data_IF_930973855169
#
_entry.id   IF_930973855169
#
_cell.length_a   1.000
_cell.length_b   1.000
_cell.length_c   1.000
_cell.angle_alpha   90.00
_cell.angle_beta   90.00
_cell.angle_gamma   90.00
#
_symmetry.space_group_name_H-M   'P 1'
#
loop_
_entity.id
_entity.type
_entity.pdbx_description
1 polymer ?
#
# COMPACT_ATOMS: atom_id res chain seq x y z
N UNK A 1 8.40 1.38 -15.57
CA UNK A 1 7.79 1.95 -13.80
C UNK A 1 7.76 0.50 -12.66
N UNK A 2 8.43 0.85 -11.70
CA UNK A 2 7.81 -0.28 -10.66
C UNK A 2 6.58 -0.46 -10.14
N UNK A 3 6.44 -1.58 -9.58
CA UNK A 3 5.09 -1.57 -8.86
C UNK A 3 5.31 -0.69 -7.74
N UNK A 4 6.57 -0.80 -6.81
CA UNK A 4 6.63 0.17 -5.61
C UNK A 4 6.38 1.54 -5.78
N UNK A 5 6.83 2.03 -6.92
CA UNK A 5 6.99 3.51 -7.42
C UNK A 5 5.32 3.86 -7.91
N UNK A 6 4.65 2.94 -8.58
CA UNK A 6 3.14 2.92 -9.19
C UNK A 6 2.11 2.92 -7.42
N UNK A 7 2.60 2.24 -6.47
CA UNK A 7 1.93 1.98 -5.33
C UNK A 7 2.24 3.18 -5.04
N UNK A 8 3.21 4.09 -4.77
CA UNK A 8 3.43 5.57 -4.20
C UNK A 8 2.70 6.30 -4.76
N UNK A 9 3.01 6.48 -6.07
CA UNK A 9 1.99 7.37 -6.93
C UNK A 9 0.46 7.46 -6.85
N UNK A 10 -0.54 6.29 -6.83
CA UNK A 10 -1.13 5.85 -6.49
C UNK A 10 -1.96 6.50 -5.14
N UNK A 11 -1.16 5.97 -4.23
CA UNK A 11 -1.94 6.46 -3.01
C UNK A 11 -1.62 8.00 -2.70
N UNK A 12 -0.26 8.28 -2.97
CA UNK A 12 -0.20 9.89 -2.90
C UNK A 12 -0.86 10.91 -3.73
N UNK A 13 -2.06 10.03 -5.14
CA UNK A 13 -2.26 11.23 -5.96
C UNK A 13 -3.94 11.25 -5.45
N UNK A 14 -4.38 10.65 -4.21
CA UNK A 14 -5.45 10.91 -3.60
C UNK A 14 -5.65 11.97 -2.84
N UNK A 15 -6.32 12.91 -2.82
CA UNK A 15 -6.54 13.95 -1.59
C UNK A 15 -7.05 13.07 -0.57
N UNK A 16 -8.02 12.46 -0.66
CA UNK A 16 -8.66 11.89 0.49
C UNK A 16 -7.69 11.29 1.40
N UNK A 17 -6.82 10.41 0.86
CA UNK A 17 -5.61 9.46 1.77
C UNK A 17 -4.26 10.48 1.90
N UNK A 18 -4.24 11.54 1.10
CA UNK A 18 -3.27 12.46 1.75
C UNK A 18 -3.58 13.67 2.64
N UNK A 19 -5.41 13.56 2.91
CA UNK A 19 -5.66 14.62 4.01
C UNK A 19 -5.05 13.92 4.88
N UNK A 20 -5.20 12.85 4.81
CA UNK A 20 -5.18 12.11 6.32
C UNK A 20 -3.72 11.50 7.01
N UNK A 21 -3.12 11.38 6.05
CA UNK A 21 -1.44 11.00 6.01
C UNK A 21 -0.57 11.86 5.77
N UNK A 22 -0.80 12.81 5.03
CA UNK A 22 0.56 13.96 4.50
C UNK A 22 1.41 13.32 3.32
N UNK A 23 2.30 13.23 3.92
CA UNK A 23 3.68 12.52 3.10
C UNK A 23 4.07 11.00 3.92
N UNK A 24 3.42 11.03 4.74
CA UNK A 24 3.50 9.93 5.41
C UNK A 24 3.33 8.53 4.95
N UNK A 25 3.96 8.24 3.75
CA UNK A 25 3.93 7.39 3.22
C UNK A 25 5.31 6.33 2.86
N UNK A 26 5.56 5.75 3.53
CA UNK A 26 7.00 5.04 3.29
C UNK A 26 7.05 3.55 2.48
N UNK A 27 8.07 3.20 1.93
CA UNK A 27 7.92 1.64 1.98
C UNK A 27 8.89 0.74 2.95
N UNK A 28 8.44 0.02 3.39
CA UNK A 28 8.56 -1.35 3.70
C UNK A 28 8.81 -1.12 5.49
N UNK A 29 9.12 -0.37 6.35
CA UNK A 29 9.59 0.28 7.10
C UNK A 29 8.74 1.60 7.60
N UNK A 30 8.20 1.69 8.63
CA UNK A 30 8.23 3.75 9.08
C UNK A 30 9.61 3.55 9.93
N UNK A 31 9.74 4.97 9.77
CA UNK A 31 11.23 5.41 9.76
C UNK A 31 10.71 6.04 11.46
N UNK A 32 11.20 6.34 12.38
CA UNK A 32 10.99 6.62 13.61
C UNK A 32 10.50 8.07 13.95
N UNK A 33 11.07 9.02 13.06
CA UNK A 33 10.61 10.12 12.44
C UNK A 33 9.35 10.56 12.19
N UNK A 34 8.64 9.43 11.26
CA UNK A 34 7.38 9.30 10.80
C UNK A 34 6.38 9.30 12.32
N UNK A 35 5.55 9.95 11.66
CA UNK A 35 4.73 10.50 13.32
C UNK A 35 3.60 9.59 12.18
N UNK A 36 2.12 9.84 13.22
CA UNK A 36 0.89 9.01 12.80
C UNK A 36 -0.23 9.92 12.67
N UNK A 37 -0.74 9.80 11.49
CA UNK A 37 -1.44 8.45 10.47
C UNK A 37 -0.05 8.52 9.91
N UNK A 38 -0.18 6.99 9.26
CA UNK A 38 0.61 6.96 8.28
C UNK A 38 0.48 5.68 7.41
N UNK A 39 1.07 5.20 6.41
CA UNK A 39 1.31 4.07 5.27
C UNK A 39 2.47 3.55 5.23
N UNK A 40 2.63 2.42 5.59
CA UNK A 40 3.76 1.57 5.17
C UNK A 40 2.97 0.56 4.41
N UNK A 41 3.78 0.57 2.74
CA UNK A 41 3.41 -0.22 1.71
C UNK A 41 4.91 -1.54 1.42
N UNK A 42 4.59 -2.56 1.34
CA UNK A 42 5.67 -3.60 0.40
C UNK A 42 5.05 -4.44 0.09
N UNK A 43 5.85 -5.03 -1.28
CA UNK A 43 5.29 -5.82 -2.30
C UNK A 43 6.32 -7.21 -1.60
N UNK A 44 5.23 -8.20 -1.17
CA UNK A 44 5.96 -9.02 -0.52
C UNK A 44 6.24 -10.33 -1.60
N UNK A 45 5.37 -10.27 -2.43
CA UNK A 45 5.05 -11.59 -3.72
C UNK A 45 5.28 -10.89 -5.07
N UNK A 46 5.77 -11.45 -6.24
CA UNK A 46 5.40 -11.71 -7.68
C UNK A 46 5.49 -12.81 -8.08
N UNK A 47 4.56 -13.34 -8.89
CA UNK A 47 3.96 -14.23 -9.39
C UNK A 47 4.47 -13.81 -11.20
N UNK A 48 4.63 -14.81 -11.80
CA UNK A 48 5.34 -14.65 -13.76
C UNK A 48 4.23 -15.62 -13.93
N UNK A 49 3.64 -14.88 -14.64
CA UNK A 49 2.84 -16.16 -15.91
C UNK A 49 3.94 -15.92 -17.66
N UNK A 50 4.43 -16.90 -17.82
CA UNK A 50 5.23 -17.17 -18.60
C UNK A 50 4.64 -18.13 -19.99
N UNK A 51 5.27 -18.23 -21.28
CA UNK A 51 4.49 -18.50 -22.37
C UNK A 51 5.72 -19.55 -22.64
N UNK A 52 5.37 -20.64 -23.33
CA UNK A 52 6.28 -21.52 -24.23
C UNK A 52 7.64 -20.54 -24.51
N UNK A 53 9.06 -20.95 -23.90
CA UNK A 53 10.13 -20.16 -24.81
C UNK A 53 10.60 -19.11 -23.67
N UNK A 54 10.03 -19.21 -22.58
CA UNK A 54 10.51 -17.89 -21.44
C UNK A 54 10.08 -16.81 -21.27
N UNK A 55 9.36 -15.89 -22.34
CA UNK A 55 8.84 -14.76 -22.04
C UNK A 55 7.69 -14.66 -21.28
N UNK A 56 7.96 -14.00 -20.29
CA UNK A 56 6.47 -13.22 -19.54
C UNK A 56 5.64 -12.39 -20.08
N UNK A 57 4.76 -13.32 -19.97
CA UNK A 57 3.12 -12.49 -20.56
C UNK A 57 2.86 -11.98 -19.42
N UNK A 58 2.39 -11.87 -18.32
CA UNK A 58 1.61 -11.43 -16.78
C UNK A 58 2.23 -11.84 -15.96
N UNK A 59 2.30 -10.17 -15.58
CA UNK A 59 2.64 -10.51 -14.23
C UNK A 59 1.78 -9.49 -12.85
N UNK A 60 2.00 -10.83 -11.67
CA UNK A 60 0.78 -10.39 -10.26
C UNK A 60 1.81 -10.21 -9.31
N UNK A 61 1.35 -8.84 -8.69
CA UNK A 61 1.92 -8.69 -7.84
C UNK A 61 1.35 -8.61 -6.46
N UNK A 62 1.32 -8.72 -5.22
CA UNK A 62 1.02 -8.73 -4.09
C UNK A 62 1.58 -7.31 -3.74
N UNK A 63 0.83 -6.09 -2.92
CA UNK A 63 0.88 -5.07 -2.45
C UNK A 63 0.51 -5.01 -1.29
N UNK A 64 1.16 -4.93 -0.25
CA UNK A 64 0.56 -4.81 1.58
C UNK A 64 0.38 -3.62 1.73
N UNK A 65 -0.55 -2.78 2.03
CA UNK A 65 -0.68 -1.37 3.00
C UNK A 65 -0.88 -1.47 4.23
N UNK A 66 -0.25 -0.83 5.15
CA UNK A 66 -0.54 -1.27 6.16
C UNK A 66 -0.49 0.40 6.63
N UNK A 67 -1.90 0.91 7.32
CA UNK A 67 -2.37 1.82 7.36
C UNK A 67 -2.44 1.68 9.24
N UNK A 68 -1.47 2.87 9.66
CA UNK A 68 -1.75 2.95 10.84
C UNK A 68 -1.87 4.30 11.31
N UNK A 69 -2.39 3.88 13.16
CA UNK A 69 -2.58 5.47 13.09
C UNK A 69 -3.01 4.47 15.41
N UNK A 70 -3.25 5.58 16.18
CA UNK A 70 -2.92 5.87 17.03
C UNK A 70 -4.20 5.47 17.66
N UNK A 71 -5.68 5.92 16.57
CA UNK A 71 -6.93 5.62 16.48
C UNK A 71 -7.23 4.53 15.61
N UNK A 72 -8.02 3.53 16.31
CA UNK A 72 -8.72 2.18 15.34
C UNK A 72 -9.47 2.83 14.29
N UNK A 73 -10.36 3.65 14.94
CA UNK A 73 -11.10 4.42 13.72
C UNK A 73 -10.53 4.60 12.84
N UNK A 74 -9.47 5.70 12.72
CA UNK A 74 -8.50 6.52 11.73
C UNK A 74 -8.11 5.57 11.04
N UNK A 75 -7.31 4.61 11.42
CA UNK A 75 -7.11 3.07 10.79
C UNK A 75 -7.77 2.40 9.80
N UNK A 76 -8.69 2.33 10.53
CA UNK A 76 -9.74 1.42 9.05
C UNK A 76 -10.30 2.71 8.42
N UNK A 77 -10.56 4.20 8.46
CA UNK A 77 -11.01 5.27 7.87
C UNK A 77 -9.80 5.55 6.25
N UNK A 78 -8.49 5.33 6.94
CA UNK A 78 -7.55 5.54 5.82
C UNK A 78 -7.35 3.85 5.00
N UNK A 79 -7.88 2.90 5.22
CA UNK A 79 -7.87 1.22 5.15
C UNK A 79 -8.69 1.38 3.68
N UNK A 80 -10.03 2.26 4.18
CA UNK A 80 -11.31 2.29 3.04
C UNK A 80 -10.76 3.23 2.41
N UNK A 81 -10.31 4.53 2.38
CA UNK A 81 -9.51 5.35 1.57
C UNK A 81 -8.69 4.62 0.26
N UNK A 82 -7.58 4.00 0.69
CA UNK A 82 -7.22 3.06 0.04
C UNK A 82 -7.53 2.55 -0.56
N UNK A 83 -8.15 0.95 -0.38
CA UNK A 83 -9.67 0.04 -0.79
C UNK A 83 -9.97 1.08 -1.98
N UNK A 84 -10.90 2.21 -2.19
CA UNK A 84 -11.61 2.99 -2.90
C UNK A 84 -10.75 3.56 -3.91
N UNK A 85 -9.37 4.29 -3.27
CA UNK A 85 -8.36 4.91 -4.43
C UNK A 85 -7.99 4.12 -5.49
N UNK A 86 -7.40 2.69 -4.57
CA UNK A 86 -6.71 2.19 -5.28
C UNK A 86 -7.10 1.32 -6.52
N UNK A 87 -8.03 0.38 -6.17
CA UNK A 87 -9.29 -0.14 -7.12
C UNK A 87 -9.57 0.32 -8.35
N UNK A 88 -9.69 1.57 -8.07
CA UNK A 88 -10.79 2.48 -9.20
C UNK A 88 -9.55 3.12 -10.24
N UNK A 89 -8.01 2.93 -9.77
CA UNK A 89 -6.70 3.79 -10.64
C UNK A 89 -6.55 2.47 -11.42
N UNK A 90 -5.94 2.64 -13.06
CA UNK A 90 -5.68 1.84 -14.05
C UNK A 90 -4.44 3.00 -14.37
N UNK A 91 -3.34 2.43 -14.30
CA UNK A 91 -1.85 3.32 -14.74
C UNK A 91 -1.10 2.64 -15.57
N UNK A 92 -0.93 3.74 -16.85
CA UNK A 92 0.22 3.35 -17.33
C UNK A 92 1.68 3.20 -17.30
N UNK A 93 2.58 2.06 -17.63
CA UNK A 93 3.71 2.54 -17.30
C UNK A 93 3.96 3.26 -18.42
N UNK A 94 4.98 4.49 -18.19
CA UNK A 94 5.64 5.41 -18.93
C UNK A 94 6.74 4.69 -19.78
N UNK A 95 7.30 3.37 -19.57
CA UNK A 95 8.46 3.28 -20.01
C UNK A 95 7.69 2.19 -21.43
N UNK A 96 7.51 1.09 -20.44
CA UNK A 96 6.31 0.03 -21.30
C UNK A 96 5.10 -0.06 -22.61
N UNK A 97 4.16 1.52 -21.59
CA UNK A 97 3.19 1.30 -22.35
C UNK A 97 2.11 0.48 -21.41
N UNK A 98 2.33 -0.37 -20.65
CA UNK A 98 1.75 -1.52 -19.78
C UNK A 98 0.79 -0.62 -19.06
N UNK A 99 -0.58 -1.46 -18.65
CA UNK A 99 -1.29 -0.70 -17.98
C UNK A 99 -1.47 -1.94 -16.53
N UNK A 100 -1.21 -0.69 -15.39
CA UNK A 100 -1.24 -1.96 -14.08
C UNK A 100 -2.32 -1.29 -13.42
N UNK A 101 -2.94 -2.46 -12.55
CA UNK A 101 -4.51 -2.40 -12.24
C UNK A 101 -4.39 -3.36 -11.24
N UNK A 102 -5.47 -2.77 -10.19
CA UNK A 102 -5.92 -3.68 -9.19
C UNK A 102 -6.92 -4.67 -9.52
N UNK A 103 -6.72 -6.18 -9.29
CA UNK A 103 -7.65 -6.98 -9.38
C UNK A 103 -8.39 -7.57 -8.68
N UNK A 104 -7.52 -7.14 -7.21
CA UNK A 104 -8.49 -7.66 -5.94
C UNK A 104 -7.67 -7.15 -5.15
N UNK A 105 -8.94 -6.92 -4.18
CA UNK A 105 -8.35 -6.30 -2.41
C UNK A 105 -9.07 -6.74 -1.63
N UNK A 106 -8.23 -7.18 -0.48
CA UNK A 106 -8.85 -8.29 0.66
C UNK A 106 -8.04 -7.45 1.70
N UNK A 107 -9.11 -7.15 2.87
CA UNK A 107 -9.13 -6.95 4.06
C UNK A 107 -9.32 -7.87 5.26
N UNK A 108 -8.77 -8.12 6.15
CA UNK A 108 -8.51 -8.76 7.32
C UNK A 108 -9.58 -7.76 8.13
N UNK A 109 -11.08 -8.20 8.71
CA UNK A 109 -11.75 -7.67 9.60
C UNK A 109 -11.40 -7.25 10.60
N UNK A 110 -10.05 -7.97 11.41
CA UNK A 110 -9.35 -8.04 12.52
C UNK A 110 -8.61 -6.48 12.41
N UNK A 111 -8.30 -5.63 13.46
CA UNK A 111 -7.42 -4.79 13.60
C UNK A 111 -6.43 -5.35 14.53
N UNK A 112 -5.17 -5.15 14.10
CA UNK A 112 -3.84 -5.43 14.88
C UNK A 112 -3.82 -4.27 15.44
N UNK A 113 -3.03 -4.30 17.04
CA UNK A 113 -2.19 -3.29 17.77
C UNK A 113 -1.19 -3.90 18.04
N UNK A 114 -0.02 -2.88 18.41
CA UNK A 114 1.27 -3.22 18.96
C UNK A 114 1.73 -1.74 19.61
N UNK A 115 2.46 -1.41 20.02
CA UNK A 115 3.29 -0.77 20.97
C UNK A 115 4.52 -0.53 20.11
N UNK A 116 5.03 0.28 19.62
CA UNK A 116 6.24 1.09 18.88
C UNK A 116 6.95 2.18 19.30
N UNK A 117 8.12 2.39 19.11
CA UNK A 117 8.66 3.21 19.60
C UNK A 117 8.15 4.49 19.09
N UNK A 118 8.38 5.66 19.52
CA UNK A 118 8.05 7.07 18.93
C UNK A 118 9.05 7.65 18.79
N UNK A 119 9.40 8.66 18.24
CA UNK A 119 10.36 9.41 17.78
C UNK A 119 11.53 9.89 19.04
N UNK A 120 10.72 10.20 20.40
CA UNK A 120 11.53 10.52 21.46
C UNK A 120 11.87 8.95 22.41
N UNK A 121 11.59 7.95 22.14
CA UNK A 121 11.36 6.71 22.30
C UNK A 121 10.90 6.26 23.35
N UNK A 122 9.50 6.96 23.55
CA UNK A 122 8.63 6.50 24.11
C UNK A 122 7.30 5.31 23.53
N UNK A 123 7.10 4.23 24.20
CA UNK A 123 6.14 3.49 23.73
C UNK A 123 4.87 4.07 22.67
N UNK A 124 4.42 3.81 21.97
CA UNK A 124 2.98 4.54 21.40
C UNK A 124 2.49 2.93 21.50
N UNK A 125 0.98 3.21 21.68
CA UNK A 125 -0.29 2.00 21.20
C UNK A 125 -0.68 2.64 19.60
N UNK A 126 -0.39 1.65 18.81
CA UNK A 126 -0.44 1.75 17.41
C UNK A 126 -1.81 0.42 16.80
N UNK A 127 -2.67 0.56 16.13
CA UNK A 127 -3.62 0.45 15.47
C UNK A 127 -3.47 0.52 14.19
N UNK A 128 -3.05 -1.08 13.67
CA UNK A 128 -2.59 -1.48 12.16
C UNK A 128 -3.98 -1.81 11.49
N UNK A 129 -4.61 -1.35 10.21
CA UNK A 129 -5.42 -2.06 9.61
C UNK A 129 -4.21 -2.43 8.19
N UNK A 130 -4.32 -3.77 7.67
CA UNK A 130 -3.61 -4.08 6.81
C UNK A 130 -4.79 -4.60 5.66
N UNK A 131 -4.27 -4.13 4.15
CA UNK A 131 -4.89 -4.13 2.84
C UNK A 131 -3.94 -5.09 2.09
N UNK A 132 -4.28 -6.03 1.70
CA UNK A 132 -3.75 -6.78 0.53
C UNK A 132 -4.12 -7.00 -0.96
N UNK A 133 -3.75 -5.74 -1.34
CA UNK A 133 -4.14 -5.60 -3.23
C UNK A 133 -3.52 -6.53 -3.91
N UNK A 134 -4.12 -7.25 -5.18
CA UNK A 134 -3.09 -7.99 -6.72
C UNK A 134 -3.31 -7.09 -7.72
N UNK A 135 -1.94 -6.43 -7.90
CA UNK A 135 -1.85 -5.86 -8.97
C UNK A 135 -1.36 -6.91 -10.20
N UNK A 136 -1.57 -6.30 -11.27
CA UNK A 136 -1.53 -7.24 -12.76
C UNK A 136 -0.94 -6.09 -13.42
N UNK A 137 -0.19 -6.62 -14.40
CA UNK A 137 0.40 -6.08 -15.41
C UNK A 137 1.30 -7.00 -16.32
N UNK A 138 1.42 -6.37 -17.38
CA UNK A 138 2.15 -7.32 -18.45
C UNK A 138 3.76 -7.02 -18.44
#
# INVERSE_FOLDING_TARGET
MSYAKWARAVITAASDITDLVSTRVTPYLRNRETGFPCIVYSLPREDLETVAGGSVQTRHVELQVQCMSRSHVEADEIAEEVIQHVTAQTVTDDTTGIAIQCVEAVRPTSIEREFQDSYDGSPDLIYITTVNLTLTGA
#
